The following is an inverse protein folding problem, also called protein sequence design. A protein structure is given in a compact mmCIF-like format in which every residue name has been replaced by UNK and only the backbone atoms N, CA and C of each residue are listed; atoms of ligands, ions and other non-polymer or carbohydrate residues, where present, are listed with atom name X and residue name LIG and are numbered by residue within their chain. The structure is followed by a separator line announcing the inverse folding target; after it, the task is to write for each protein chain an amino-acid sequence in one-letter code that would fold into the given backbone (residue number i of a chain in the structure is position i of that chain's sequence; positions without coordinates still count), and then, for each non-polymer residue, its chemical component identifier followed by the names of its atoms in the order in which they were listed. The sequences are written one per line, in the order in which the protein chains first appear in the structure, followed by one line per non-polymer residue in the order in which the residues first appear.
data_IF_174227831477
#
_entry.id   IF_174227831477
#
_cell.length_a   1.000
_cell.length_b   1.000
_cell.length_c   1.000
_cell.angle_alpha   90.00
_cell.angle_beta   90.00
_cell.angle_gamma   90.00
#
_symmetry.space_group_name_H-M   'P 1'
#
loop_
_entity.id
_entity.type
_entity.pdbx_description
1 polymer ?
#
# COMPACT_ATOMS: atom_id res chain seq x y z
N UNK A 1 4.00 -11.64 13.39
CA UNK A 1 4.53 -11.45 11.91
C UNK A 1 5.30 -10.13 12.05
N UNK A 2 6.93 -9.93 12.22
CA UNK A 2 7.68 -9.59 12.03
C UNK A 2 9.09 -9.75 11.03
N UNK A 3 8.41 -9.44 9.44
CA UNK A 3 9.66 -9.62 8.23
C UNK A 3 10.37 -8.96 8.03
N UNK A 4 11.76 -8.67 8.26
CA UNK A 4 12.40 -7.58 8.06
C UNK A 4 12.06 -6.70 6.44
N UNK A 5 11.92 -5.54 6.87
CA UNK A 5 11.48 -4.42 6.00
C UNK A 5 12.33 -4.45 5.42
N UNK A 6 13.06 -4.72 4.15
CA UNK A 6 14.49 -4.43 3.38
C UNK A 6 14.75 -2.92 3.04
N UNK A 7 15.99 -2.80 3.54
CA UNK A 7 16.47 -0.89 3.19
C UNK A 7 16.55 -0.45 2.28
N UNK A 8 15.37 -1.07 1.56
CA UNK A 8 14.78 -0.04 0.23
C UNK A 8 13.59 1.33 1.05
N UNK A 9 13.96 2.09 0.09
CA UNK A 9 12.24 3.62 0.45
C UNK A 9 11.02 2.77 -0.07
N UNK A 10 10.33 2.15 0.66
CA UNK A 10 8.97 1.74 0.76
C UNK A 10 7.86 2.70 0.83
N UNK A 11 7.08 2.74 0.07
CA UNK A 11 5.73 4.37 -0.74
C UNK A 11 4.48 3.53 -0.25
N UNK A 12 3.98 4.10 0.38
CA UNK A 12 2.36 4.42 0.65
C UNK A 12 1.88 4.07 -0.50
N UNK A 13 0.65 3.17 -0.86
CA UNK A 13 -0.20 2.95 -1.89
C UNK A 13 -1.42 4.07 -1.58
N UNK A 14 -1.91 3.84 0.09
CA UNK A 14 -3.41 3.91 0.00
C UNK A 14 -2.62 4.38 1.96
N UNK A 15 -3.89 5.08 2.39
CA UNK A 15 -3.79 5.61 4.07
C UNK A 15 -4.61 4.33 4.60
N UNK A 16 -4.26 4.71 6.11
CA UNK A 16 -5.17 4.47 7.26
C UNK A 16 -5.66 6.17 7.88
N UNK A 17 -6.37 5.84 8.77
CA UNK A 17 -6.66 7.11 9.58
C UNK A 17 -6.20 6.53 10.72
N UNK A 18 -5.34 7.68 11.49
CA UNK A 18 -5.45 7.87 12.96
C UNK A 18 -5.26 6.78 13.74
N UNK A 19 -7.15 6.65 13.78
CA UNK A 19 -7.59 5.94 15.00
C UNK A 19 -8.44 4.95 13.92
N UNK A 20 -7.71 4.43 12.98
CA UNK A 20 -8.28 3.47 11.76
C UNK A 20 -7.41 2.06 11.99
N UNK A 21 -7.79 0.94 12.93
CA UNK A 21 -6.95 -0.38 12.68
C UNK A 21 -7.08 -0.56 11.35
N UNK A 22 -6.28 -1.67 10.63
CA UNK A 22 -6.43 -2.19 9.33
C UNK A 22 -5.15 -2.83 8.83
N UNK A 23 -5.01 -3.22 7.34
CA UNK A 23 -4.22 -3.58 6.89
C UNK A 23 -3.96 -2.52 5.99
N UNK A 24 -1.89 -2.13 5.52
CA UNK A 24 -1.68 -0.98 4.79
C UNK A 24 -0.90 -2.05 4.03
N UNK A 25 -1.30 -1.16 2.43
CA UNK A 25 -0.42 -1.91 0.96
C UNK A 25 1.08 -0.57 1.25
N UNK A 26 1.86 -1.58 0.96
CA UNK A 26 3.10 -0.45 0.14
C UNK A 26 3.79 -0.80 -0.17
N UNK A 27 4.38 -0.24 -1.39
CA UNK A 27 5.00 -0.30 -2.56
C UNK A 27 6.37 -0.13 -2.54
N UNK A 28 7.32 -1.50 -3.12
CA UNK A 28 8.57 -1.50 -2.83
C UNK A 28 9.60 -0.69 -3.80
N UNK A 29 8.36 -0.43 -4.52
CA UNK A 29 9.54 1.03 -6.13
C UNK A 29 8.09 1.55 -6.84
N UNK A 30 8.72 2.57 -7.57
CA UNK A 30 7.86 3.56 -8.18
C UNK A 30 6.83 2.74 -9.17
N UNK A 31 7.50 1.78 -9.73
CA UNK A 31 6.41 0.99 -10.48
C UNK A 31 5.36 0.54 -10.74
N UNK A 32 5.67 -0.23 -9.11
CA UNK A 32 4.71 -0.93 -8.19
C UNK A 32 3.57 -0.41 -7.84
N UNK A 33 4.47 0.30 -7.32
CA UNK A 33 3.05 1.90 -6.77
C UNK A 33 1.82 2.57 -7.78
N UNK A 34 2.70 2.72 -8.56
CA UNK A 34 1.59 3.28 -10.02
C UNK A 34 0.50 2.55 -10.57
N UNK A 35 1.10 1.00 -10.69
CA UNK A 35 0.06 -0.34 -10.75
C UNK A 35 -1.03 -0.31 -10.21
N UNK A 36 -0.48 -0.27 -8.76
CA UNK A 36 -1.07 -0.57 -7.36
C UNK A 36 -2.26 0.83 -7.72
N UNK A 37 -1.87 1.94 -7.66
CA UNK A 37 -2.55 3.15 -7.74
C UNK A 37 -3.91 3.37 -8.83
N UNK A 38 -3.45 2.65 -9.68
CA UNK A 38 -4.03 2.39 -10.63
C UNK A 38 -5.58 1.32 -10.43
N UNK A 39 -5.08 0.12 -9.87
CA UNK A 39 -6.68 -0.51 -9.64
C UNK A 39 -7.44 -0.18 -8.48
N UNK A 40 -6.50 1.02 -7.53
CA UNK A 40 -7.33 1.92 -6.67
C UNK A 40 -8.24 3.01 -7.32
N UNK A 41 -7.76 3.39 -8.14
CA UNK A 41 -8.53 4.86 -9.26
C UNK A 41 -9.72 3.80 -10.10
N UNK A 42 -9.53 2.68 -10.20
CA UNK A 42 -10.23 1.99 -11.29
C UNK A 42 -11.77 1.32 -10.39
N UNK A 43 -11.10 1.67 -9.19
CA UNK A 43 -12.26 1.15 -8.16
C UNK A 43 -11.99 -0.49 -7.80
N UNK A 44 -11.39 -1.59 -8.43
CA UNK A 44 -11.03 -2.72 -8.24
C UNK A 44 -10.27 -3.37 -7.44
N UNK A 45 -10.28 -2.37 -6.36
CA UNK A 45 -9.63 -3.01 -4.82
C UNK A 45 -11.05 -3.38 -4.23
N UNK A 46 -11.54 -4.36 -3.68
CA UNK A 46 -11.96 -4.28 -2.53
C UNK A 46 -12.14 -4.23 -0.98
N UNK A 47 -12.23 -3.07 -0.44
CA UNK A 47 -11.81 -3.15 0.91
C UNK A 47 -12.87 -3.45 2.06
N UNK A 48 -12.76 -4.33 3.22
CA UNK A 48 -13.69 -4.83 3.80
C UNK A 48 -14.18 -3.61 4.67
#
# INVERSE_FOLDING_TARGET
MRERMGSGTWEAVHRLDRDTSGCLLLAENPAARDQALALFRRREIAKA
#
